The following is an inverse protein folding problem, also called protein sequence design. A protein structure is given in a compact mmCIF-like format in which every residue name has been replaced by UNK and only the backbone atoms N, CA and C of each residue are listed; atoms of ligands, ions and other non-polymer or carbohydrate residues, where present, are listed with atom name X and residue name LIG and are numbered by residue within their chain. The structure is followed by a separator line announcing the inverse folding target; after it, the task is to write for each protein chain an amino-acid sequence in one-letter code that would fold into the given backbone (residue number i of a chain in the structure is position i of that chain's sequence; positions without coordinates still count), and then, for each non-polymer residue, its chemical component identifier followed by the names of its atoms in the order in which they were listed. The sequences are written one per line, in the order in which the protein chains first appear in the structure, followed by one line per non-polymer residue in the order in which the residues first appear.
data_IF_429123891160
#
_entry.id   IF_429123891160
#
_cell.length_a   1.000
_cell.length_b   1.000
_cell.length_c   1.000
_cell.angle_alpha   90.00
_cell.angle_beta   90.00
_cell.angle_gamma   90.00
#
_symmetry.space_group_name_H-M   'P 1'
#
loop_
_entity.id
_entity.type
_entity.pdbx_description
1 polymer ?
#
# COMPACT_ATOMS: atom_id res chain seq x y z
N UNK A 1 17.05 -8.18 25.79
CA UNK A 1 16.37 -8.31 24.13
C UNK A 1 15.50 -8.97 24.50
N UNK A 2 14.21 -8.43 24.82
CA UNK A 2 12.79 -9.44 24.48
C UNK A 2 11.93 -8.61 23.81
N UNK A 3 11.41 -9.32 22.88
CA UNK A 3 10.07 -9.02 21.99
C UNK A 3 9.61 -9.55 20.95
N UNK A 4 9.47 -11.42 20.76
CA UNK A 4 8.33 -11.31 19.63
C UNK A 4 7.72 -12.00 20.09
N UNK A 5 6.65 -11.56 20.96
CA UNK A 5 5.86 -13.01 21.26
C UNK A 5 3.95 -11.50 21.47
N UNK A 6 4.52 -10.32 21.60
CA UNK A 6 3.51 -8.77 21.35
C UNK A 6 2.94 -9.16 19.80
N UNK A 7 3.61 -9.04 19.27
CA UNK A 7 3.60 -9.24 17.70
C UNK A 7 3.01 -9.90 16.59
N UNK A 8 2.64 -11.63 17.86
CA UNK A 8 2.01 -12.93 17.62
C UNK A 8 0.62 -12.85 18.02
N UNK A 9 0.15 -11.90 18.99
CA UNK A 9 -0.62 -11.79 19.66
C UNK A 9 -1.84 -11.29 18.83
N UNK A 10 -1.18 -10.35 17.92
CA UNK A 10 -1.90 -9.27 17.49
C UNK A 10 -2.62 -10.12 15.88
N UNK A 11 -1.86 -11.01 15.91
CA UNK A 11 -1.99 -12.05 14.26
C UNK A 11 -2.98 -12.84 14.68
N UNK A 12 -3.32 -13.12 15.51
CA UNK A 12 -4.06 -14.46 15.83
C UNK A 12 -6.06 -13.79 15.35
N UNK A 13 -6.32 -12.75 15.25
CA UNK A 13 -7.35 -12.37 14.91
C UNK A 13 -7.74 -11.82 14.06
N UNK A 14 -6.78 -11.41 12.92
CA UNK A 14 -6.71 -11.20 11.63
C UNK A 14 -6.99 -11.91 10.59
N UNK A 15 -7.22 -12.09 9.74
CA UNK A 15 -7.37 -12.96 8.17
C UNK A 15 -6.38 -11.87 7.23
N UNK A 16 -5.20 -12.56 7.36
CA UNK A 16 -3.92 -12.47 6.69
C UNK A 16 -3.89 -12.09 5.14
N UNK A 17 -3.82 -11.52 4.32
CA UNK A 17 -4.41 -11.37 3.13
C UNK A 17 -2.93 -11.49 2.31
N UNK A 18 -2.09 -12.09 1.50
CA UNK A 18 -0.63 -11.79 0.67
C UNK A 18 -1.03 -11.49 -0.47
N UNK A 19 -0.54 -10.75 -0.84
CA UNK A 19 -0.19 -10.10 -2.22
C UNK A 19 1.13 -10.29 -2.68
N UNK A 20 1.97 -10.68 -3.42
CA UNK A 20 3.10 -11.24 -4.58
C UNK A 20 2.73 -9.87 -5.61
N UNK A 21 3.81 -9.32 -6.04
CA UNK A 21 3.41 -8.45 -7.22
C UNK A 21 5.16 -8.65 -7.76
N UNK A 22 5.29 -8.96 -8.89
CA UNK A 22 6.67 -8.57 -9.47
C UNK A 22 6.19 -7.58 -10.92
N UNK A 23 5.20 -7.09 -10.82
CA UNK A 23 4.76 -6.96 -12.28
C UNK A 23 4.95 -4.84 -12.48
N UNK A 24 5.76 -5.41 -13.68
CA UNK A 24 6.04 -3.68 -14.22
C UNK A 24 4.81 -2.85 -14.91
N UNK A 25 3.88 -3.59 -14.56
CA UNK A 25 1.90 -3.18 -14.85
C UNK A 25 0.88 -3.12 -13.54
N UNK A 26 0.12 -2.44 -14.16
CA UNK A 26 -0.63 -2.04 -13.22
C UNK A 26 -1.14 -3.75 -12.88
N UNK A 27 -1.19 -4.27 -11.20
CA UNK A 27 -2.20 -5.25 -10.98
C UNK A 27 -3.11 -5.15 -10.02
N UNK A 28 -3.96 -5.55 -10.57
CA UNK A 28 -5.57 -6.05 -9.77
C UNK A 28 -5.59 -6.79 -9.22
N UNK A 29 -6.18 -7.17 -7.94
CA UNK A 29 -6.90 -8.18 -7.22
C UNK A 29 -8.23 -8.15 -6.62
N UNK A 30 -9.38 -8.18 -7.24
CA UNK A 30 -10.49 -8.99 -6.56
C UNK A 30 -10.36 -9.21 -5.40
N UNK A 31 -10.45 -8.80 -3.90
CA UNK A 31 -10.71 -9.40 -2.59
C UNK A 31 -12.06 -10.16 -2.20
N UNK A 32 -12.61 -10.77 -3.21
CA UNK A 32 -14.13 -10.88 -2.89
C UNK A 32 -14.87 -11.12 -1.63
N UNK A 33 -16.16 -11.93 -1.77
CA UNK A 33 -16.72 -11.46 -0.42
C UNK A 33 -16.28 -12.11 0.57
N UNK A 34 -14.99 -13.12 0.94
CA UNK A 34 -14.41 -13.00 1.95
C UNK A 34 -13.45 -12.45 2.27
N UNK A 35 -13.35 -10.85 1.87
CA UNK A 35 -12.73 -10.08 2.47
C UNK A 35 -13.92 -9.05 3.99
N UNK A 36 -13.64 -9.61 4.83
CA UNK A 36 -14.35 -9.16 6.04
C UNK A 36 -13.25 -8.21 7.18
N UNK A 37 -13.56 -6.88 7.61
CA UNK A 37 -13.03 -6.54 8.32
C UNK A 37 -13.15 -7.07 9.51
N UNK A 38 -12.36 -7.27 10.45
CA UNK A 38 -10.98 -6.46 10.08
C UNK A 38 -10.21 -7.52 9.44
N UNK A 39 -9.17 -7.11 8.81
CA UNK A 39 -8.55 -7.90 7.65
C UNK A 39 -6.78 -6.87 7.84
N UNK A 40 -6.07 -8.29 7.48
CA UNK A 40 -4.70 -7.33 7.44
C UNK A 40 -3.99 -7.92 6.08
N UNK A 41 -3.77 -6.94 5.05
CA UNK A 41 -3.42 -6.96 3.98
C UNK A 41 -1.82 -7.19 3.88
N UNK A 42 -1.05 -7.67 3.29
CA UNK A 42 0.61 -7.63 3.00
C UNK A 42 0.69 -7.96 2.12
N UNK A 43 1.24 -6.77 1.13
CA UNK A 43 1.70 -6.49 -0.04
C UNK A 43 3.74 -6.67 -0.07
N UNK A 44 4.03 -7.84 -0.98
CA UNK A 44 5.63 -7.52 -1.05
C UNK A 44 5.92 -7.84 -2.51
N UNK A 45 6.76 -6.86 -2.57
CA UNK A 45 6.96 -6.70 -4.35
C UNK A 45 8.49 -6.26 -4.32
N UNK A 46 8.74 -5.85 -5.78
CA UNK A 46 10.14 -5.26 -6.26
C UNK A 46 9.93 -3.85 -6.70
N UNK A 47 10.39 -3.00 -6.37
CA UNK A 47 10.57 -1.64 -6.91
C UNK A 47 10.79 -1.56 -8.48
N UNK A 48 10.24 -1.04 -9.57
CA UNK A 48 10.91 -1.02 -10.53
C UNK A 48 11.99 -0.22 -10.38
N UNK A 49 12.98 -0.54 -11.41
CA UNK A 49 14.15 -0.10 -11.47
C UNK A 49 14.05 1.40 -11.81
N UNK A 50 13.21 1.82 -12.92
CA UNK A 50 12.63 3.53 -13.26
C UNK A 50 11.43 3.93 -12.91
N UNK A 51 10.74 3.42 -11.94
CA UNK A 51 9.81 3.42 -11.01
C UNK A 51 9.97 5.39 -10.90
N UNK A 52 8.57 5.72 -11.70
CA UNK A 52 8.62 7.39 -10.78
C UNK A 52 7.45 7.37 -9.49
N UNK A 53 6.52 6.49 -9.56
CA UNK A 53 5.69 6.11 -9.35
C UNK A 53 4.84 4.96 -8.90
N UNK A 54 4.67 4.32 -7.77
CA UNK A 54 3.76 2.82 -7.26
C UNK A 54 2.74 3.92 -6.66
N UNK A 55 1.35 2.48 -6.89
CA UNK A 55 0.71 3.33 -6.20
C UNK A 55 -0.32 1.62 -5.71
N UNK A 56 -0.48 1.96 -4.43
CA UNK A 56 -1.43 0.89 -4.04
C UNK A 56 -2.34 1.23 -3.90
N UNK A 57 -3.66 0.79 -4.07
CA UNK A 57 -5.17 1.41 -3.76
C UNK A 57 -6.25 0.19 -3.35
N UNK A 58 -6.89 0.77 -2.68
CA UNK A 58 -8.47 -0.04 -2.04
C UNK A 58 -9.36 0.81 -3.10
N UNK A 59 -10.04 0.50 -3.93
CA UNK A 59 -11.19 0.92 -4.44
C UNK A 59 -11.76 0.06 -4.82
N UNK A 60 -13.40 0.88 -4.32
CA UNK A 60 -14.69 0.28 -4.46
C UNK A 60 -14.81 0.60 -6.37
N UNK A 61 -14.68 1.37 -6.62
CA UNK A 61 -14.51 1.32 -8.44
C UNK A 61 -14.21 2.73 -8.77
N UNK A 62 -14.25 3.23 -10.11
CA UNK A 62 -13.34 3.99 -10.51
C UNK A 62 -13.40 5.20 -10.05
N UNK A 63 -14.22 5.29 -9.23
CA UNK A 63 -14.49 7.08 -8.60
C UNK A 63 -14.76 7.15 -6.99
N UNK A 64 -14.72 5.89 -6.29
CA UNK A 64 -14.24 5.99 -5.32
C UNK A 64 -13.19 4.82 -4.50
N UNK A 65 -11.88 5.58 -4.36
CA UNK A 65 -11.02 4.85 -3.73
C UNK A 65 -10.66 5.16 -2.29
N UNK A 66 -10.83 4.19 -1.58
CA UNK A 66 -11.32 4.29 -0.09
C UNK A 66 -9.59 4.63 0.70
N UNK A 67 -9.23 3.74 -0.31
CA UNK A 67 -7.27 4.41 0.21
C UNK A 67 -6.60 4.62 -0.69
N UNK A 68 -5.94 5.67 -1.23
CA UNK A 68 -4.74 5.67 -2.09
C UNK A 68 -3.68 5.90 -1.73
N UNK A 69 -2.81 5.03 -1.81
CA UNK A 69 -1.29 5.27 -1.00
C UNK A 69 -0.19 5.72 -2.87
N UNK A 70 -0.03 6.63 -2.71
CA UNK A 70 1.17 7.09 -3.65
C UNK A 70 2.37 7.16 -3.36
N UNK A 71 3.42 6.54 -3.55
CA UNK A 71 4.98 6.54 -3.70
C UNK A 71 5.31 7.14 -4.64
N UNK A 72 6.03 8.40 -4.52
CA UNK A 72 6.71 9.41 -5.42
C UNK A 72 8.03 9.70 -5.60
N UNK A 73 9.15 8.72 -6.17
CA UNK A 73 10.32 9.05 -6.59
C UNK A 73 10.64 10.30 -7.10
N UNK A 74 9.46 11.09 -8.21
CA UNK A 74 10.34 12.13 -8.70
C UNK A 74 9.36 13.75 -8.37
N UNK A 75 9.15 13.50 -6.56
CA UNK A 75 9.29 15.00 -6.52
C UNK A 75 10.32 15.65 -5.39
N UNK A 76 11.18 17.35 -5.41
CA UNK A 76 12.12 17.00 -5.09
C UNK A 76 12.78 16.41 -3.31
N UNK A 77 11.75 16.17 -2.73
CA UNK A 77 11.68 15.28 -1.37
C UNK A 77 11.00 14.17 -1.85
N UNK A 78 11.31 12.72 -2.08
CA UNK A 78 10.34 11.82 -2.26
C UNK A 78 10.07 11.65 -1.06
N UNK A 79 8.43 11.14 -1.55
CA UNK A 79 7.47 11.36 -0.23
C UNK A 79 6.23 10.16 -0.50
N UNK A 80 5.14 9.91 0.69
CA UNK A 80 4.02 8.56 0.68
C UNK A 80 3.56 9.85 0.75
N UNK A 81 2.74 9.83 -0.04
CA UNK A 81 1.60 10.76 -0.37
C UNK A 81 0.30 9.46 -0.17
N UNK A 82 -0.52 9.89 1.32
CA UNK A 82 -1.91 9.25 1.32
C UNK A 82 -3.38 10.19 0.99
N UNK A 83 -4.32 9.55 0.24
CA UNK A 83 -5.74 10.55 0.20
C UNK A 83 -6.84 9.29 -0.14
N UNK A 84 -7.87 9.85 -0.13
CA UNK A 84 -8.57 8.92 -0.60
C UNK A 84 -9.27 10.07 -1.76
N UNK A 85 -10.68 9.32 -2.93
CA UNK A 85 -11.44 9.85 -3.67
C UNK A 85 -12.67 9.14 -3.69
N UNK A 86 -13.82 10.30 -3.36
CA UNK A 86 -15.22 9.78 -3.25
C UNK A 86 -15.36 10.86 -4.50
N UNK A 87 -16.58 10.17 -4.92
CA UNK A 87 -17.62 10.69 -5.98
C UNK A 87 -16.61 11.46 -7.08
N UNK A 88 -15.59 11.39 -7.76
CA UNK A 88 -14.21 11.30 -8.35
C UNK A 88 -13.74 12.44 -7.92
N UNK A 89 -13.62 13.01 -7.10
CA UNK A 89 -13.06 14.39 -6.01
C UNK A 89 -12.52 13.57 -5.30
N UNK A 90 -11.06 14.44 -5.02
CA UNK A 90 -9.72 13.67 -3.96
C UNK A 90 -10.05 14.36 -2.78
N UNK A 91 -9.74 13.98 -1.67
CA UNK A 91 -9.76 15.02 -0.10
C UNK A 91 -7.89 15.35 -0.07
N UNK A 92 -8.18 15.78 0.75
CA UNK A 92 -6.63 16.90 1.55
C UNK A 92 -5.41 15.43 1.26
N UNK A 93 -4.54 15.73 0.72
CA UNK A 93 -3.65 15.13 0.64
C UNK A 93 -2.66 14.71 1.75
N UNK A 94 -2.50 13.49 2.85
CA UNK A 94 -1.54 13.78 3.85
C UNK A 94 -0.40 13.10 3.24
N UNK A 95 0.73 13.93 3.37
CA UNK A 95 2.29 13.65 2.76
C UNK A 95 2.97 13.18 3.95
N UNK A 96 3.76 11.72 4.03
CA UNK A 96 4.39 11.47 4.94
C UNK A 96 6.30 11.36 4.72
N UNK A 97 6.86 12.65 5.05
CA UNK A 97 8.38 13.31 4.78
C UNK A 97 9.41 12.75 5.73
N UNK A 98 8.84 11.74 6.52
CA UNK A 98 10.35 11.51 7.91
C UNK A 98 10.95 10.40 7.50
N UNK A 99 10.33 9.32 6.86
CA UNK A 99 10.79 8.18 6.32
C UNK A 99 10.50 7.63 5.06
N UNK A 100 11.36 7.32 4.45
CA UNK A 100 10.48 6.75 2.77
C UNK A 100 11.66 5.48 2.67
N UNK A 101 11.32 3.98 2.70
CA UNK A 101 11.52 2.82 2.89
C UNK A 101 11.67 2.64 1.10
N UNK A 102 11.48 2.92 0.31
CA UNK A 102 11.44 2.66 -1.08
C UNK A 102 12.69 2.97 -1.88
N UNK A 103 12.81 2.31 -2.41
CA UNK A 103 14.25 2.44 -3.61
C UNK A 103 14.09 1.70 -5.17
N UNK A 104 14.89 2.03 -5.86
CA UNK A 104 14.58 1.40 -7.37
C UNK A 104 15.74 -0.23 -6.97
N UNK A 105 14.60 -0.87 -7.69
CA UNK A 105 15.01 -2.40 -7.75
C UNK A 105 15.41 -3.34 -6.50
N UNK A 106 14.76 -2.33 -5.20
CA UNK A 106 14.92 -3.09 -3.97
C UNK A 106 13.52 -3.78 -3.61
N UNK A 107 13.27 -4.88 -2.61
CA UNK A 107 12.19 -5.40 -2.19
C UNK A 107 11.56 -4.60 -1.15
N UNK A 108 10.03 -4.81 -1.35
CA UNK A 108 9.38 -4.17 -0.25
C UNK A 108 8.34 -4.97 0.72
N UNK A 109 7.68 -4.53 1.93
CA UNK A 109 6.46 -4.93 2.49
C UNK A 109 5.71 -3.60 2.97
N UNK A 110 4.78 -4.19 2.65
CA UNK A 110 3.67 -2.80 3.13
C UNK A 110 2.44 -3.30 3.31
#
# INVERSE_FOLDING_TARGET
MLLPLLFLSVMMGFRLIEIETNASRRFVKILGPEFVPPALVKIQGVVNPFARRIHITFEKDNENFIFHMSIRFDEKKNVVVINSQTNGTWGEEERVLSYFPFAPSQGFEA
#
